data_IF_717982653914
#
_entry.id   IF_717982653914
#
_cell.length_a   1.000
_cell.length_b   1.000
_cell.length_c   1.000
_cell.angle_alpha   90.00
_cell.angle_beta   90.00
_cell.angle_gamma   90.00
#
_symmetry.space_group_name_H-M   'P 1'
#
loop_
_entity.id
_entity.type
_entity.pdbx_description
1 polymer ?
#
# COMPACT_ATOMS: atom_id res chain seq x y z
N UNK A 1 -36.58 -14.16 57.02
CA UNK A 1 -35.09 -14.23 56.26
C UNK A 1 -36.02 -14.27 54.75
N UNK A 2 -35.95 -12.95 54.35
CA UNK A 2 -36.07 -12.80 52.89
C UNK A 2 -35.44 -12.81 52.14
N UNK A 3 -35.43 -13.80 51.00
CA UNK A 3 -34.56 -13.80 49.61
C UNK A 3 -34.77 -12.77 49.01
N UNK A 4 -33.98 -11.94 48.46
CA UNK A 4 -33.87 -11.19 47.46
C UNK A 4 -33.72 -11.81 46.40
N UNK A 5 -34.55 -12.01 45.24
CA UNK A 5 -34.53 -12.46 44.13
C UNK A 5 -33.86 -10.96 43.15
N UNK A 6 -32.72 -11.36 42.95
CA UNK A 6 -31.83 -11.11 42.18
C UNK A 6 -32.58 -10.88 40.46
N UNK A 7 -32.84 -9.34 40.24
CA UNK A 7 -33.81 -9.51 38.80
C UNK A 7 -32.93 -10.05 37.81
N UNK A 8 -33.30 -10.55 36.96
CA UNK A 8 -32.73 -11.53 35.86
C UNK A 8 -32.45 -11.04 34.60
N UNK A 9 -33.86 -9.49 34.65
CA UNK A 9 -33.87 -8.62 33.76
C UNK A 9 -32.35 -7.92 33.35
N UNK A 10 -31.13 -7.61 34.58
CA UNK A 10 -29.81 -6.88 34.12
C UNK A 10 -29.18 -7.74 33.43
N UNK A 11 -29.25 -8.95 33.22
CA UNK A 11 -28.47 -9.95 31.94
C UNK A 11 -29.04 -9.70 30.55
N UNK A 12 -30.65 -9.57 30.20
CA UNK A 12 -30.92 -9.48 29.01
C UNK A 12 -30.46 -8.41 27.96
N UNK A 13 -29.56 -6.99 28.07
CA UNK A 13 -29.31 -6.26 27.35
C UNK A 13 -27.60 -6.39 27.04
N UNK A 14 -26.95 -7.32 27.05
CA UNK A 14 -25.52 -7.38 26.56
C UNK A 14 -25.87 -8.02 24.95
N UNK A 15 -25.56 -7.00 24.43
CA UNK A 15 -25.98 -7.02 22.87
C UNK A 15 -24.94 -7.79 22.27
N UNK A 16 -24.69 -9.13 22.00
CA UNK A 16 -23.03 -10.11 21.72
C UNK A 16 -22.94 -9.36 20.43
N UNK A 17 -22.04 -8.30 20.71
CA UNK A 17 -21.11 -8.27 19.29
C UNK A 17 -21.05 -9.14 18.73
N UNK A 18 -21.34 -8.42 17.34
CA UNK A 18 -21.42 -9.06 16.01
C UNK A 18 -19.98 -8.89 15.50
N UNK A 19 -19.58 -10.62 15.16
CA UNK A 19 -18.37 -10.80 14.33
C UNK A 19 -18.20 -10.28 12.67
N UNK A 20 -18.03 -9.79 11.97
CA UNK A 20 -17.97 -9.48 11.10
C UNK A 20 -16.31 -9.49 10.90
N UNK A 21 -16.33 -10.08 8.77
CA UNK A 21 -15.20 -10.23 8.18
C UNK A 21 -15.19 -8.84 7.27
N UNK A 22 -13.93 -8.28 7.18
CA UNK A 22 -14.37 -7.17 5.85
C UNK A 22 -12.77 -7.64 5.36
N UNK A 23 -12.83 -7.23 3.86
CA UNK A 23 -12.03 -7.71 2.97
C UNK A 23 -11.02 -6.06 2.18
N UNK A 24 -9.73 -6.20 2.35
CA UNK A 24 -8.95 -4.82 1.40
C UNK A 24 -8.51 -5.52 0.63
N UNK A 25 -8.27 -5.40 -0.61
CA UNK A 25 -7.55 -4.73 -1.40
C UNK A 25 -6.41 -3.76 -1.50
N UNK A 26 -4.86 -3.78 -1.04
CA UNK A 26 -3.78 -3.19 -1.80
C UNK A 26 -3.30 -3.12 -3.28
N UNK A 27 -3.31 -2.54 -4.07
CA UNK A 27 -2.30 -2.56 -4.83
C UNK A 27 -1.32 -1.10 -5.26
N UNK A 28 -0.20 -1.58 -5.58
CA UNK A 28 0.37 -0.22 -5.99
C UNK A 28 1.52 -0.24 -6.82
N UNK A 29 1.53 0.42 -8.07
CA UNK A 29 2.08 0.59 -9.19
C UNK A 29 3.21 1.65 -9.58
N UNK A 30 4.12 1.96 -9.83
CA UNK A 30 4.87 2.93 -10.42
C UNK A 30 4.68 2.23 -11.90
N UNK A 31 4.13 3.59 -12.62
CA UNK A 31 3.81 3.20 -14.01
C UNK A 31 4.49 4.30 -14.96
N UNK A 32 6.10 5.00 -14.09
CA UNK A 32 6.80 5.18 -15.28
C UNK A 32 6.09 6.65 -16.09
N UNK A 33 5.49 7.36 -15.89
CA UNK A 33 4.76 8.28 -16.45
C UNK A 33 3.78 7.89 -17.13
N UNK A 34 3.18 6.72 -17.17
CA UNK A 34 2.19 6.80 -18.34
C UNK A 34 0.75 6.49 -17.52
N UNK A 35 -0.48 6.40 -18.36
CA UNK A 35 -2.08 5.89 -18.13
C UNK A 35 -2.28 4.56 -18.88
N UNK A 36 -2.75 3.98 -18.30
CA UNK A 36 -3.38 2.28 -18.68
C UNK A 36 -4.39 2.90 -20.07
N UNK A 37 -4.43 2.36 -21.15
CA UNK A 37 -5.36 1.68 -21.93
C UNK A 37 -6.57 0.91 -20.92
N UNK A 38 -7.58 1.68 -21.57
CA UNK A 38 -8.85 0.53 -20.62
C UNK A 38 -9.11 -1.06 -20.65
N UNK A 39 -7.79 -1.82 -22.21
CA UNK A 39 -7.12 -3.25 -21.95
C UNK A 39 -6.13 -3.37 -20.74
N UNK A 40 -5.56 -2.48 -21.11
CA UNK A 40 -4.16 -2.38 -19.78
C UNK A 40 -5.16 -2.32 -18.15
N UNK A 41 -5.65 -1.57 -18.40
CA UNK A 41 -6.73 -1.32 -16.96
C UNK A 41 -7.19 -2.66 -16.66
N UNK A 42 -8.07 -3.44 -18.01
CA UNK A 42 -8.74 -4.42 -17.49
C UNK A 42 -7.94 -6.04 -16.88
N UNK A 43 -6.86 -5.87 -17.21
CA UNK A 43 -5.60 -6.67 -17.37
C UNK A 43 -5.21 -6.52 -15.56
N UNK A 44 -5.13 -5.16 -15.64
CA UNK A 44 -4.43 -4.74 -14.58
C UNK A 44 -5.71 -5.20 -12.73
N UNK A 45 -6.88 -5.02 -13.36
CA UNK A 45 -7.56 -4.87 -12.39
C UNK A 45 -8.59 -5.68 -11.74
N UNK A 46 -9.13 -6.58 -13.31
CA UNK A 46 -10.02 -8.04 -13.24
C UNK A 46 -9.74 -9.26 -12.31
N UNK A 47 -9.01 -9.20 -12.09
CA UNK A 47 -8.31 -10.49 -10.96
C UNK A 47 -8.66 -10.01 -9.41
N UNK A 48 -8.01 -8.72 -8.93
CA UNK A 48 -8.69 -8.06 -8.05
C UNK A 48 -10.39 -7.87 -8.03
N UNK A 49 -11.08 -7.34 -8.82
CA UNK A 49 -12.76 -7.19 -8.99
C UNK A 49 -13.34 -8.44 -8.98
N UNK A 50 -12.48 -9.93 -9.59
CA UNK A 50 -13.52 -11.22 -8.74
C UNK A 50 -13.89 -11.21 -7.87
N UNK A 51 -12.53 -10.80 -6.65
CA UNK A 51 -12.43 -11.21 -5.17
C UNK A 51 -13.72 -10.51 -4.44
N UNK A 52 -14.38 -9.79 -4.95
CA UNK A 52 -15.62 -8.97 -4.39
C UNK A 52 -14.50 -8.12 -3.14
N UNK A 53 -14.10 -7.03 -3.37
CA UNK A 53 -13.40 -6.76 -2.00
C UNK A 53 -14.16 -5.78 -1.53
N UNK A 54 -14.26 -5.24 -0.27
CA UNK A 54 -15.28 -4.18 0.53
C UNK A 54 -14.44 -2.83 0.22
N UNK A 55 -13.25 -2.79 -0.07
CA UNK A 55 -12.03 -1.81 -0.35
C UNK A 55 -10.99 -2.21 -1.22
N UNK A 56 -11.21 -1.23 -2.08
CA UNK A 56 -9.80 -0.80 -2.95
C UNK A 56 -8.88 0.13 -2.68
N UNK A 57 -7.63 0.20 -2.48
CA UNK A 57 -6.80 1.01 -2.02
C UNK A 57 -5.48 1.64 -3.24
N UNK A 58 -5.84 2.07 -4.05
CA UNK A 58 -5.14 2.04 -5.32
C UNK A 58 -4.02 3.00 -5.46
N UNK A 59 -2.94 2.79 -5.03
CA UNK A 59 -1.67 3.53 -4.85
C UNK A 59 -0.89 3.80 -6.80
N UNK A 60 -0.44 4.91 -6.97
CA UNK A 60 0.12 5.08 -8.19
C UNK A 60 1.51 6.01 -7.84
N UNK A 61 2.86 6.15 -8.66
CA UNK A 61 3.73 6.39 -8.70
C UNK A 61 4.06 6.68 -10.20
N UNK A 62 4.57 7.88 -10.81
CA UNK A 62 4.56 8.38 -12.01
C UNK A 62 3.54 8.15 -13.15
N UNK A 63 1.95 8.26 -12.47
CA UNK A 63 1.13 8.18 -13.27
C UNK A 63 0.73 9.30 -14.14
N UNK A 64 0.32 9.42 -15.47
CA UNK A 64 0.67 10.38 -16.52
C UNK A 64 1.25 11.38 -16.79
N UNK A 65 2.47 11.27 -16.02
CA UNK A 65 3.49 11.70 -16.22
C UNK A 65 4.92 11.68 -15.27
N UNK A 66 5.60 12.03 -15.81
CA UNK A 66 7.02 11.99 -15.39
C UNK A 66 7.18 12.76 -14.21
N UNK A 67 7.70 12.43 -13.01
CA UNK A 67 8.27 13.37 -11.79
C UNK A 67 8.15 14.77 -11.82
N UNK A 68 8.83 15.09 -12.97
CA UNK A 68 9.63 16.50 -13.44
C UNK A 68 8.36 17.48 -13.85
N UNK A 69 7.57 16.61 -14.65
CA UNK A 69 5.97 17.09 -15.56
C UNK A 69 4.99 17.35 -14.28
N UNK A 70 5.24 16.56 -13.37
CA UNK A 70 3.83 16.32 -12.42
C UNK A 70 4.01 17.09 -11.56
N UNK A 71 5.62 17.66 -11.46
CA UNK A 71 6.02 19.28 -10.35
C UNK A 71 4.71 20.61 -10.39
N UNK A 72 4.82 20.94 -12.17
CA UNK A 72 4.06 21.77 -12.67
C UNK A 72 2.37 21.30 -12.60
N UNK A 73 2.05 20.10 -13.01
CA UNK A 73 0.91 19.98 -12.94
C UNK A 73 0.81 18.46 -12.54
N UNK A 74 -0.18 18.45 -11.47
CA UNK A 74 -0.26 17.02 -10.80
C UNK A 74 -1.81 16.49 -11.17
N UNK A 75 -2.38 16.98 -11.86
CA UNK A 75 -4.01 16.61 -12.48
C UNK A 75 -4.16 14.93 -12.31
N UNK A 76 -4.52 14.30 -12.06
CA UNK A 76 -5.03 12.97 -12.22
C UNK A 76 -6.61 12.40 -12.73
N UNK A 77 -7.29 13.44 -12.97
CA UNK A 77 -8.75 13.37 -13.35
C UNK A 77 -8.86 12.35 -14.47
N UNK A 78 -7.79 12.00 -15.39
CA UNK A 78 -7.79 10.86 -16.48
C UNK A 78 -7.91 9.57 -15.74
N UNK A 79 -7.00 9.41 -14.95
CA UNK A 79 -6.98 8.64 -14.26
C UNK A 79 -7.89 7.78 -13.22
N UNK A 80 -8.71 8.86 -12.71
CA UNK A 80 -9.92 8.81 -11.45
C UNK A 80 -10.88 8.17 -12.17
N UNK A 81 -11.27 8.95 -13.28
CA UNK A 81 -12.08 8.68 -14.54
C UNK A 81 -12.15 7.18 -15.28
N UNK A 82 -11.06 7.02 -15.52
CA UNK A 82 -10.66 5.50 -16.10
C UNK A 82 -11.06 4.59 -15.04
N UNK A 83 -10.70 4.69 -13.45
CA UNK A 83 -10.96 3.74 -11.94
C UNK A 83 -12.60 3.63 -12.16
N UNK A 84 -13.36 5.27 -11.97
CA UNK A 84 -14.63 5.50 -11.63
C UNK A 84 -15.41 4.74 -12.82
N UNK A 85 -14.80 4.52 -14.33
CA UNK A 85 -15.40 3.55 -15.09
C UNK A 85 -15.34 2.32 -15.09
N UNK A 86 -14.45 2.16 -14.51
CA UNK A 86 -13.68 0.41 -14.28
C UNK A 86 -15.15 -0.07 -13.41
N UNK A 87 -14.77 0.20 -12.19
CA UNK A 87 -15.72 -0.08 -10.70
C UNK A 87 -17.32 0.20 -10.94
N UNK A 88 -16.79 0.91 -11.40
CA UNK A 88 -18.73 1.35 -12.04
C UNK A 88 -19.61 1.61 -10.76
N UNK A 89 -20.94 1.48 -11.01
CA UNK A 89 -21.95 1.46 -9.83
C UNK A 89 -21.66 0.65 -8.18
N UNK A 90 -21.15 -0.16 -8.59
CA UNK A 90 -21.12 -1.15 -7.30
C UNK A 90 -20.05 -0.58 -6.18
N UNK A 91 -18.93 0.43 -6.61
CA UNK A 91 -18.25 1.30 -5.60
C UNK A 91 -18.82 2.72 -5.74
N UNK A 92 -17.97 3.67 -5.08
CA UNK A 92 -18.25 4.85 -4.80
C UNK A 92 -16.32 5.18 -4.50
N UNK A 93 -15.84 5.96 -5.18
CA UNK A 93 -14.70 6.68 -4.84
C UNK A 93 -14.29 7.52 -3.84
N UNK A 94 -14.38 7.36 -2.24
CA UNK A 94 -14.05 7.67 -0.96
C UNK A 94 -13.13 8.95 -0.96
N UNK A 95 -11.94 8.74 -1.71
CA UNK A 95 -11.11 9.85 -1.47
C UNK A 95 -9.68 9.77 -2.77
N UNK A 96 -9.52 10.54 -3.21
CA UNK A 96 -8.07 10.68 -4.36
C UNK A 96 -7.47 11.99 -3.73
N UNK A 97 -5.84 11.54 -3.23
CA UNK A 97 -4.67 12.73 -2.41
C UNK A 97 -3.58 12.46 -3.20
N UNK A 98 -3.48 13.66 -4.07
CA UNK A 98 -2.37 13.76 -4.89
C UNK A 98 -1.51 14.38 -4.18
N UNK A 99 0.12 13.99 -4.30
CA UNK A 99 1.33 15.13 -4.29
C UNK A 99 1.91 14.71 -5.70
N UNK A 100 2.02 15.69 -6.37
CA UNK A 100 2.72 15.34 -7.57
C UNK A 100 2.54 14.47 -8.38
N UNK A 101 3.69 13.56 -8.37
CA UNK A 101 3.32 12.38 -8.88
C UNK A 101 3.30 10.46 -8.54
N UNK A 102 2.69 11.19 -7.37
CA UNK A 102 1.93 10.23 -6.53
C UNK A 102 0.82 10.02 -5.89
N UNK A 103 0.14 9.21 -5.77
CA UNK A 103 -1.48 9.33 -6.03
C UNK A 103 -2.05 8.53 -5.11
N UNK A 104 -3.17 8.76 -4.36
CA UNK A 104 -3.65 6.96 -3.70
C UNK A 104 -5.13 7.55 -3.78
N UNK A 105 -5.77 6.06 -4.29
CA UNK A 105 -7.55 6.41 -4.64
C UNK A 105 -8.10 5.35 -3.66
N UNK A 106 -9.30 5.49 -3.44
CA UNK A 106 -10.02 4.48 -2.33
C UNK A 106 -11.60 4.20 -2.90
N UNK A 107 -11.56 3.37 -3.39
CA UNK A 107 -12.85 2.67 -3.76
C UNK A 107 -13.31 2.14 -2.85
N UNK A 108 -14.84 2.06 -2.11
CA UNK A 108 -15.69 1.56 -1.32
C UNK A 108 -16.95 0.92 -1.77
N UNK A 109 -17.05 -0.28 -1.73
CA UNK A 109 -18.05 -0.90 -2.21
C UNK A 109 -19.59 0.01 -1.43
N UNK A 110 -20.50 0.29 -2.47
CA UNK A 110 -21.89 1.08 -2.07
C UNK A 110 -22.43 0.49 -0.54
N UNK A 111 -22.20 -0.91 -0.40
CA UNK A 111 -23.16 -1.71 0.40
C UNK A 111 -22.86 -1.71 1.78
N UNK A 112 -21.48 -1.10 2.21
CA UNK A 112 -20.83 -0.80 3.24
C UNK A 112 -20.33 0.62 3.64
N UNK A 113 -21.05 1.28 2.70
CA UNK A 113 -20.56 3.36 2.41
C UNK A 113 -21.07 3.69 3.49
N UNK A 114 -21.99 3.59 4.09
CA UNK A 114 -22.22 4.49 5.48
C UNK A 114 -21.22 3.85 6.69
N UNK A 115 -20.58 2.78 6.59
CA UNK A 115 -20.02 2.28 7.99
C UNK A 115 -18.52 2.93 7.58
N UNK A 116 -18.62 3.38 6.64
CA UNK A 116 -17.26 4.83 6.60
C UNK A 116 -17.39 6.47 6.93
N UNK A 117 -16.66 6.75 7.68
CA UNK A 117 -16.67 7.49 8.52
C UNK A 117 -15.30 8.57 8.45
N UNK A 118 -15.44 9.86 8.98
CA UNK A 118 -14.30 10.79 9.45
C UNK A 118 -12.74 10.53 8.47
N UNK A 119 -13.61 10.49 7.48
CA UNK A 119 -12.27 10.47 6.17
C UNK A 119 -11.43 11.74 6.29
N UNK A 120 -10.34 11.63 5.92
CA UNK A 120 -9.25 12.69 6.36
C UNK A 120 -8.35 12.28 5.16
N UNK A 121 -7.45 12.75 5.16
CA UNK A 121 -6.01 12.70 4.59
C UNK A 121 -4.69 13.77 4.41
N UNK A 122 -3.70 13.25 4.27
CA UNK A 122 -2.46 14.05 4.13
C UNK A 122 -1.31 13.97 3.05
N UNK A 123 -0.74 14.76 2.95
CA UNK A 123 0.68 14.41 1.91
C UNK A 123 2.00 14.93 2.41
N UNK A 124 2.70 13.99 2.63
CA UNK A 124 3.97 14.25 3.24
C UNK A 124 5.18 14.59 2.03
N UNK A 125 6.33 15.64 1.97
CA UNK A 125 7.07 15.69 0.84
C UNK A 125 8.49 14.99 1.54
N UNK A 126 9.26 14.44 0.95
CA UNK A 126 10.72 14.04 1.56
C UNK A 126 11.71 14.22 0.62
N UNK A 127 11.59 14.59 -0.77
CA UNK A 127 12.23 15.47 -1.82
C UNK A 127 13.15 16.71 -1.62
N UNK A 128 14.65 16.62 -2.14
CA UNK A 128 15.34 17.94 -1.59
C UNK A 128 14.83 18.08 -0.34
N UNK A 129 15.43 17.82 0.89
CA UNK A 129 15.44 18.09 2.21
C UNK A 129 13.73 18.59 2.52
N UNK A 130 13.37 18.14 2.19
CA UNK A 130 12.02 17.93 2.51
C UNK A 130 11.04 19.27 1.72
N UNK A 131 11.49 19.76 1.20
CA UNK A 131 11.02 20.54 0.34
C UNK A 131 10.04 20.38 -1.00
N UNK A 132 10.84 19.51 -1.65
CA UNK A 132 10.30 18.82 -3.15
C UNK A 132 9.01 17.95 -2.84
N UNK A 133 8.00 17.71 -3.69
CA UNK A 133 7.11 16.96 -3.80
C UNK A 133 7.46 15.96 -4.58
N UNK A 134 8.38 16.03 -5.26
CA UNK A 134 8.72 14.99 -6.29
C UNK A 134 8.78 13.19 -5.33
N UNK A 135 9.57 13.22 -4.26
CA UNK A 135 9.73 12.14 -3.52
C UNK A 135 8.69 12.37 -1.77
N UNK A 136 7.97 11.25 -1.40
CA UNK A 136 7.18 11.65 -0.39
C UNK A 136 6.02 10.51 -0.33
N UNK A 137 4.59 11.18 0.06
CA UNK A 137 3.60 9.66 0.41
C UNK A 137 2.85 11.16 0.50
N UNK A 138 1.41 9.79 0.03
CA UNK A 138 0.41 10.52 0.44
C UNK A 138 -0.42 9.33 1.76
N UNK A 139 -1.43 10.03 2.12
CA UNK A 139 -2.16 9.03 3.07
C UNK A 139 -3.42 9.40 3.30
N UNK A 140 -4.23 8.34 3.67
CA UNK A 140 -5.80 8.34 3.39
C UNK A 140 -6.14 7.78 4.96
N UNK A 141 -6.88 8.05 5.90
CA UNK A 141 -7.31 7.87 6.93
C UNK A 141 -9.09 7.64 7.01
N UNK A 142 -9.48 7.04 7.64
CA UNK A 142 -10.76 6.69 7.78
C UNK A 142 -10.95 6.05 9.23
N UNK A 143 -12.45 5.55 10.38
CA UNK A 143 -13.14 5.38 10.95
C UNK A 143 -14.13 4.13 9.59
N UNK A 144 -13.59 2.78 10.32
CA UNK A 144 -14.85 1.70 9.54
C UNK A 144 -15.16 1.24 10.69
N UNK A 145 -16.67 1.26 11.10
CA UNK A 145 -17.32 1.35 12.40
C UNK A 145 -17.10 1.88 13.20
N UNK A 146 -15.91 1.40 14.26
CA UNK A 146 -15.44 1.43 15.36
C UNK A 146 -13.49 1.39 15.24
N UNK A 147 -13.16 1.37 13.72
CA UNK A 147 -11.64 0.67 13.66
C UNK A 147 -11.14 1.96 12.70
N UNK A 148 -10.23 2.54 13.30
CA UNK A 148 -9.25 4.02 12.74
C UNK A 148 -8.34 2.94 11.55
N UNK A 149 -8.18 3.06 10.31
CA UNK A 149 -8.02 2.43 9.02
C UNK A 149 -7.31 3.79 8.38
N UNK A 150 -5.53 3.81 8.05
CA UNK A 150 -4.52 4.28 7.39
C UNK A 150 -4.21 3.51 6.55
N UNK A 151 -3.83 3.86 5.17
CA UNK A 151 -3.26 3.60 3.86
C UNK A 151 -2.55 4.32 3.31
N UNK A 152 -1.14 4.44 3.08
CA UNK A 152 -0.10 5.79 2.83
C UNK A 152 0.62 4.83 1.49
N UNK A 153 0.57 5.42 0.18
CA UNK A 153 1.06 5.29 -0.71
C UNK A 153 2.25 6.53 -0.79
N UNK A 154 3.43 6.00 -0.83
CA UNK A 154 4.60 6.40 -0.96
C UNK A 154 5.77 6.25 -2.24
N UNK A 155 6.72 7.16 -2.51
CA UNK A 155 7.47 6.92 -3.38
C UNK A 155 8.83 7.29 -2.71
N UNK A 156 9.70 6.76 -2.56
CA UNK A 156 11.09 6.93 -1.53
C UNK A 156 11.90 7.40 -2.47
N UNK A 157 12.77 8.17 -2.06
CA UNK A 157 13.94 8.22 -2.53
C UNK A 157 14.97 7.07 -3.51
N UNK A 158 15.39 7.43 -5.19
CA UNK A 158 16.05 6.02 -5.71
C UNK A 158 17.32 6.05 -5.08
N UNK A 159 17.87 5.43 -6.19
CA UNK A 159 19.71 4.21 -5.96
C UNK A 159 19.57 4.43 -4.87
N UNK A 160 20.58 2.98 -4.75
CA UNK A 160 21.28 1.66 -4.24
C UNK A 160 21.76 2.66 -2.84
N UNK A 161 22.24 3.65 -2.74
CA UNK A 161 23.45 4.38 -1.65
C UNK A 161 22.60 5.01 -0.82
N UNK A 162 20.88 5.38 -1.38
CA UNK A 162 20.11 6.37 -0.65
C UNK A 162 19.60 5.46 0.81
N UNK A 163 19.67 4.02 1.14
CA UNK A 163 19.27 3.51 2.08
C UNK A 163 18.46 4.42 3.03
N UNK A 164 19.56 5.32 3.38
CA UNK A 164 19.38 6.12 5.00
C UNK A 164 18.28 7.09 4.88
N UNK A 165 18.51 7.87 3.25
CA UNK A 165 18.10 8.91 2.74
C UNK A 165 15.97 8.35 3.32
N UNK A 166 15.80 7.03 2.63
CA UNK A 166 15.34 6.24 2.25
C UNK A 166 14.16 5.51 3.77
N UNK A 167 15.50 5.37 4.85
CA UNK A 167 14.90 5.05 6.23
C UNK A 167 14.21 6.57 6.99
N UNK A 168 15.31 7.38 7.14
CA UNK A 168 14.66 8.97 7.47
C UNK A 168 13.43 9.15 6.85
N UNK A 169 13.23 8.91 5.33
CA UNK A 169 11.87 9.29 4.62
C UNK A 169 10.88 8.75 5.50
N UNK A 170 10.99 7.20 5.87
CA UNK A 170 10.19 6.38 6.11
C UNK A 170 9.61 6.84 7.52
N UNK A 171 10.52 7.22 8.53
CA UNK A 171 9.83 7.64 9.84
C UNK A 171 9.36 9.20 9.70
N UNK A 172 9.96 9.57 8.95
CA UNK A 172 9.35 11.14 8.59
C UNK A 172 8.06 11.05 8.29
N UNK A 173 7.88 10.43 7.41
CA UNK A 173 6.11 10.36 7.10
C UNK A 173 5.61 9.61 8.17
N UNK A 174 5.60 8.56 8.58
CA UNK A 174 5.02 7.91 9.90
C UNK A 174 4.70 9.11 10.66
N UNK A 175 5.18 9.91 11.34
CA UNK A 175 5.83 10.89 12.66
C UNK A 175 4.62 11.67 12.33
N UNK A 176 4.66 12.83 10.80
CA UNK A 176 4.12 13.81 10.48
C UNK A 176 2.94 13.48 9.68
N UNK A 177 2.17 12.22 9.13
CA UNK A 177 1.30 11.85 8.54
C UNK A 177 0.08 12.10 9.24
N UNK A 178 -0.14 12.16 10.17
CA UNK A 178 -1.42 11.82 11.24
C UNK A 178 -0.71 12.18 12.70
N UNK A 179 -1.29 13.77 13.45
CA UNK A 179 -1.12 14.03 14.35
C UNK A 179 -1.83 12.84 15.70
N UNK A 180 -2.35 12.28 15.21
CA UNK A 180 -3.37 11.33 16.11
C UNK A 180 -3.08 9.69 15.51
N UNK A 181 -1.88 9.53 15.27
CA UNK A 181 -1.30 8.16 15.04
C UNK A 181 -1.02 7.21 15.92
N UNK A 182 -1.01 7.45 16.87
CA UNK A 182 -1.32 6.46 18.24
C UNK A 182 -3.03 5.85 18.48
N UNK A 183 -3.86 6.85 17.68
CA UNK A 183 -4.96 6.37 17.57
C UNK A 183 -5.80 5.44 16.46
N UNK A 184 -4.49 4.92 15.89
CA UNK A 184 -4.77 4.01 14.18
C UNK A 184 -4.53 2.57 14.63
N UNK A 185 -5.65 1.90 14.36
CA UNK A 185 -5.73 0.19 14.50
C UNK A 185 -5.17 -0.18 13.74
N UNK A 186 -5.19 -0.21 12.50
CA UNK A 186 -4.49 -0.99 11.03
C UNK A 186 -3.80 0.25 10.10
N UNK A 187 -2.39 -0.19 10.09
CA UNK A 187 -2.17 0.65 8.84
C UNK A 187 -1.22 0.17 7.93
N UNK A 188 -1.60 0.73 6.50
CA UNK A 188 -0.67 -0.14 5.39
C UNK A 188 0.01 0.51 4.67
N UNK A 189 1.44 0.37 4.39
CA UNK A 189 2.60 1.34 4.34
C UNK A 189 2.90 0.85 2.73
N UNK A 190 2.44 0.98 1.78
CA UNK A 190 2.69 0.60 0.33
C UNK A 190 3.41 1.62 -0.56
N UNK A 191 4.00 1.74 -1.72
CA UNK A 191 4.43 2.25 -2.28
C UNK A 191 5.79 1.39 -3.60
N UNK A 192 6.71 2.04 -3.99
CA UNK A 192 7.71 2.32 -4.97
C UNK A 192 8.48 2.85 -3.29
N UNK A 193 9.39 1.78 -2.91
CA UNK A 193 9.91 2.31 -1.34
C UNK A 193 11.21 2.62 -2.18
N UNK A 194 12.20 2.47 -3.21
CA UNK A 194 12.98 2.47 -3.64
C UNK A 194 14.15 1.45 -3.08
N UNK A 195 13.75 0.53 -2.07
CA UNK A 195 14.97 -0.77 -1.32
C UNK A 195 15.72 -1.48 -2.69
N UNK A 196 17.02 -1.37 -2.66
CA UNK A 196 17.89 -2.17 -3.62
C UNK A 196 18.10 -3.48 -2.57
N UNK A 197 19.27 -4.20 -3.46
CA UNK A 197 19.73 -5.27 -3.26
C UNK A 197 21.20 -4.86 -3.17
N UNK A 198 21.98 -5.24 -1.62
CA UNK A 198 23.41 -4.99 -1.03
C UNK A 198 24.26 -5.42 -2.14
N UNK A 199 23.96 -6.49 -2.87
CA UNK A 199 25.23 -7.36 -3.80
C UNK A 199 25.12 -6.43 -4.64
N UNK A 200 26.79 -6.35 -5.71
CA UNK A 200 27.42 -5.68 -6.47
C UNK A 200 27.36 -6.86 -7.43
N UNK A 201 27.28 -8.17 -7.80
CA UNK A 201 27.72 -8.99 -8.70
C UNK A 201 26.58 -10.00 -8.71
N UNK A 202 25.24 -9.71 -9.46
CA UNK A 202 24.25 -9.92 -10.02
C UNK A 202 24.14 -10.70 -11.29
N UNK A 203 24.15 -12.20 -11.03
CA UNK A 203 24.43 -13.02 -12.92
C UNK A 203 22.91 -12.89 -12.68
N UNK A 204 22.38 -12.30 -14.12
CA UNK A 204 21.27 -12.36 -14.44
C UNK A 204 20.39 -13.50 -14.60
N UNK A 205 21.31 -14.23 -15.07
CA UNK A 205 20.22 -15.82 -15.41
C UNK A 205 19.74 -16.59 -14.46
N UNK A 206 20.55 -16.05 -12.87
CA UNK A 206 20.30 -16.48 -11.62
C UNK A 206 18.92 -15.92 -11.24
N UNK A 207 18.35 -14.60 -11.49
CA UNK A 207 17.29 -13.86 -11.07
C UNK A 207 16.42 -14.82 -11.33
N UNK A 208 15.94 -15.66 -12.65
CA UNK A 208 14.41 -16.02 -12.74
C UNK A 208 14.75 -17.28 -11.69
N UNK A 209 15.40 -17.82 -11.50
CA UNK A 209 16.05 -19.50 -11.34
C UNK A 209 15.95 -19.20 -9.63
N UNK A 210 16.74 -18.55 -9.30
CA UNK A 210 17.47 -18.20 -8.12
C UNK A 210 17.05 -17.31 -7.03
N UNK A 211 15.97 -16.62 -7.69
CA UNK A 211 15.58 -15.23 -6.91
C UNK A 211 15.41 -15.35 -5.75
N UNK A 212 14.91 -16.27 -5.15
CA UNK A 212 14.80 -16.25 -3.35
C UNK A 212 15.93 -16.25 -3.14
N UNK A 213 17.37 -16.23 -3.27
CA UNK A 213 18.74 -16.65 -2.67
C UNK A 213 19.29 -14.97 -2.66
N UNK A 214 18.69 -14.23 -3.69
CA UNK A 214 19.03 -12.48 -3.66
C UNK A 214 18.03 -11.85 -2.48
N UNK A 215 16.57 -12.31 -1.36
CA UNK A 215 16.38 -11.48 -0.52
C UNK A 215 17.31 -11.53 0.61
N UNK A 216 18.49 -11.95 0.45
CA UNK A 216 19.29 -12.33 1.88
C UNK A 216 20.17 -10.69 1.68
N UNK A 217 20.81 -10.09 0.24
CA UNK A 217 20.30 -8.91 -0.01
C UNK A 217 19.66 -7.57 0.00
N UNK A 218 18.44 -8.39 -0.17
CA UNK A 218 17.28 -7.32 0.25
C UNK A 218 17.69 -5.85 1.34
N UNK A 219 17.73 -4.51 1.15
CA UNK A 219 17.93 -3.52 1.68
C UNK A 219 16.99 -3.47 2.51
N UNK A 220 15.72 -3.38 2.74
CA UNK A 220 14.21 -3.37 3.38
C UNK A 220 14.20 -4.54 4.09
N UNK A 221 14.41 -5.69 4.16
CA UNK A 221 14.52 -6.72 5.07
C UNK A 221 15.95 -6.79 6.13
N UNK A 222 16.62 -5.84 5.41
CA UNK A 222 17.75 -5.33 6.45
C UNK A 222 17.73 -4.99 7.22
N UNK A 223 17.13 -3.55 6.90
CA UNK A 223 16.37 -1.97 7.25
C UNK A 223 15.77 -2.62 8.28
N UNK A 224 14.38 -3.44 8.24
CA UNK A 224 13.32 -3.22 9.29
C UNK A 224 13.71 -4.06 10.95
N UNK A 225 15.03 -4.94 10.30
CA UNK A 225 15.90 -5.15 12.12
C UNK A 225 16.62 -4.17 12.37
N UNK A 226 17.29 -2.86 11.47
CA UNK A 226 17.81 -2.11 12.49
C UNK A 226 16.56 -0.22 12.40
N UNK A 227 15.72 -0.40 12.07
CA UNK A 227 15.01 0.77 11.84
C UNK A 227 13.49 -0.16 13.16
N UNK A 228 14.55 1.21 14.44
CA UNK A 228 13.85 1.00 15.66
C UNK A 228 12.14 1.54 15.47
N UNK A 229 12.05 2.50 14.44
CA UNK A 229 10.59 2.29 14.67
C UNK A 229 9.44 1.96 13.93
N UNK A 230 10.11 0.86 12.67
CA UNK A 230 9.60 -0.33 12.00
C UNK A 230 9.40 -1.37 12.98
N UNK A 231 10.14 -1.78 13.36
CA UNK A 231 10.17 -2.81 14.77
C UNK A 231 9.20 -2.53 15.65
N UNK A 232 9.42 -1.22 16.29
CA UNK A 232 8.56 -1.14 17.37
C UNK A 232 7.18 -0.49 17.21
N UNK A 233 6.88 -0.09 16.03
CA UNK A 233 5.30 -0.58 15.18
C UNK A 233 4.59 -1.35 14.55
N UNK A 234 5.84 -2.47 15.40
CA UNK A 234 4.89 -3.60 14.41
C UNK A 234 4.83 -3.64 13.11
N UNK A 235 6.01 -3.59 12.54
CA UNK A 235 5.28 -3.56 10.72
C UNK A 235 6.06 -4.80 9.94
N UNK A 236 4.99 -5.30 9.53
CA UNK A 236 5.07 -6.82 9.14
C UNK A 236 5.07 -6.60 7.25
N UNK A 237 5.36 -7.52 6.36
CA UNK A 237 5.24 -7.84 5.25
C UNK A 237 5.19 -9.02 4.98
N UNK A 238 4.30 -9.70 3.88
CA UNK A 238 4.09 -10.79 3.50
C UNK A 238 4.97 -11.60 2.87
N UNK A 239 5.71 -12.71 2.63
CA UNK A 239 6.51 -13.83 2.40
C UNK A 239 6.58 -13.20 0.66
N UNK A 240 7.94 -12.95 0.38
CA UNK A 240 7.84 -12.52 -1.20
C UNK A 240 8.48 -13.98 -1.80
N UNK A 241 7.25 -14.32 -2.93
CA UNK A 241 7.28 -15.52 -3.76
C UNK A 241 7.21 -14.87 -4.90
N UNK A 242 7.54 -13.74 -5.02
CA UNK A 242 7.82 -13.12 -6.52
C UNK A 242 9.10 -12.72 -6.87
N UNK A 243 8.93 -12.55 -8.41
CA UNK A 243 10.53 -11.96 -9.22
C UNK A 243 10.34 -10.74 -8.77
N UNK A 244 11.91 -9.90 -8.50
CA UNK A 244 12.22 -8.43 -8.32
C UNK A 244 11.16 -7.81 -9.52
N UNK A 245 10.54 -6.62 -8.98
CA UNK A 245 9.56 -5.90 -9.63
C UNK A 245 9.84 -4.69 -10.24
N UNK A 246 11.56 -4.62 -10.69
CA UNK A 246 12.37 -3.55 -10.79
C UNK A 246 13.11 -3.92 -11.43
N UNK A 247 14.45 -3.67 -12.86
CA UNK A 247 13.57 -2.92 -13.79
C UNK A 247 13.49 -3.73 -14.85
N UNK A 248 12.66 -3.72 -15.08
CA UNK A 248 12.09 -4.45 -16.26
C UNK A 248 12.45 -2.76 -17.85
N UNK A 249 12.70 -3.74 -18.87
CA UNK A 249 12.30 -3.09 -20.10
C UNK A 249 11.33 -2.96 -20.48
N UNK A 250 11.17 -1.68 -20.80
CA UNK A 250 9.58 -1.06 -21.28
C UNK A 250 8.80 -1.97 -22.74
N UNK A 251 7.53 -2.59 -22.04
CA UNK A 251 6.77 -3.71 -22.73
C UNK A 251 7.28 -4.69 -23.13
N UNK A 252 7.76 -5.41 -21.86
CA UNK A 252 9.05 -6.98 -21.91
C UNK A 252 8.43 -7.17 -20.87
N UNK A 253 8.83 -8.55 -20.69
CA UNK A 253 9.26 -9.12 -18.97
C UNK A 253 10.59 -9.30 -19.11
N UNK A 254 11.46 -8.55 -19.58
CA UNK A 254 12.75 -9.10 -19.42
C UNK A 254 13.48 -7.93 -18.80
N UNK A 255 14.40 -8.51 -18.05
CA UNK A 255 14.88 -7.32 -16.69
C UNK A 255 16.20 -6.76 -17.95
N UNK A 256 16.16 -5.54 -17.62
CA UNK A 256 16.99 -4.01 -17.96
C UNK A 256 18.22 -4.10 -17.49
N UNK A 257 19.01 -5.30 -18.18
CA UNK A 257 20.27 -4.97 -17.62
C UNK A 257 21.61 -4.31 -18.41
N UNK A 258 20.96 -3.37 -19.10
CA UNK A 258 22.35 -2.33 -19.71
C UNK A 258 22.82 -1.70 -18.73
N UNK A 259 22.15 -1.06 -17.77
CA UNK A 259 22.99 -0.47 -16.05
C UNK A 259 23.26 -1.14 -14.68
N UNK A 260 24.37 -1.83 -14.83
CA UNK A 260 24.80 -2.19 -13.66
C UNK A 260 24.55 -1.53 -12.30
N UNK A 261 23.65 0.15 -12.10
CA UNK A 261 23.62 0.42 -11.00
C UNK A 261 22.45 0.87 -10.87
N UNK A 262 21.40 -0.12 -11.67
CA UNK A 262 20.04 -0.33 -12.13
C UNK A 262 19.68 -1.47 -11.72
N UNK A 263 20.14 -2.80 -10.87
CA UNK A 263 19.75 -3.95 -11.11
C UNK A 263 18.38 -4.41 -10.60
N UNK A 264 18.08 -5.67 -10.76
CA UNK A 264 16.98 -5.73 -10.57
C UNK A 264 16.99 -5.92 -9.00
N UNK A 265 15.64 -5.40 -8.26
CA UNK A 265 15.49 -5.65 -6.81
C UNK A 265 13.73 -5.36 -6.87
N UNK A 266 13.25 -5.62 -5.38
CA UNK A 266 12.02 -5.54 -5.35
C UNK A 266 11.82 -3.65 -4.47
N UNK A 267 11.62 -3.07 -5.55
CA UNK A 267 11.21 -1.52 -5.25
C UNK A 267 9.61 -1.22 -5.10
N UNK A 268 9.01 -2.19 -5.33
CA UNK A 268 7.26 -1.86 -4.55
C UNK A 268 6.80 -3.13 -3.59
N UNK A 269 6.71 -2.50 -2.48
CA UNK A 269 6.32 -3.48 -1.46
C UNK A 269 5.12 -2.70 -0.78
N UNK A 270 4.14 -3.44 0.31
CA UNK A 270 3.17 -3.44 0.91
C UNK A 270 3.57 -4.02 2.24
N UNK A 271 3.70 -2.73 3.35
CA UNK A 271 3.91 -3.74 4.55
C UNK A 271 2.70 -3.03 5.37
N UNK A 272 2.38 -3.96 6.64
CA UNK A 272 1.12 -3.60 7.64
C UNK A 272 0.97 -3.82 8.69
N UNK A 273 0.53 -3.14 9.68
CA UNK A 273 0.69 -2.95 10.93
C UNK A 273 -0.45 -3.47 11.95
N UNK A 274 -0.81 -3.85 12.40
CA UNK A 274 -2.07 -4.04 13.68
C UNK A 274 -1.70 -3.50 14.77
N UNK A 275 -2.24 -2.79 15.82
CA UNK A 275 -2.16 -2.17 16.85
C UNK A 275 -2.42 -3.27 17.91
N UNK A 276 -1.88 -3.61 18.84
CA UNK A 276 -1.68 -4.68 19.96
C UNK A 276 -2.86 -4.54 20.39
N UNK A 277 -2.97 -3.16 21.19
CA UNK A 277 -4.32 -2.55 22.08
C UNK A 277 -5.57 -2.60 21.69
N UNK A 278 -6.06 -2.52 20.23
CA UNK A 278 -7.19 -2.60 19.37
C UNK A 278 -7.78 -3.37 19.41
N UNK A 279 -8.96 -3.54 20.83
CA UNK A 279 -10.12 -4.40 20.85
C UNK A 279 -11.17 -4.79 19.70
N UNK A 280 -11.05 -3.56 18.61
CA UNK A 280 -12.06 -3.39 17.44
C UNK A 280 -11.22 -4.94 16.39
N UNK A 281 -10.25 -4.87 16.53
CA UNK A 281 -9.86 -5.95 15.37
C UNK A 281 -9.50 -7.21 16.37
N UNK A 282 -9.90 -8.10 15.67
CA UNK A 282 -9.82 -9.58 16.27
C UNK A 282 -8.78 -10.04 15.58
N UNK A 283 -8.73 -9.84 14.50
CA UNK A 283 -7.48 -11.09 13.62
C UNK A 283 -7.63 -9.74 12.35
N UNK A 284 -5.96 -10.08 11.81
CA UNK A 284 -5.13 -9.44 10.77
C UNK A 284 -5.10 -10.65 9.60
N UNK A 285 -5.67 -10.85 8.65
CA UNK A 285 -4.80 -12.49 7.76
C UNK A 285 -4.72 -11.45 6.57
N UNK A 286 -3.53 -11.60 6.09
CA UNK A 286 -3.19 -11.68 4.75
C UNK A 286 -2.94 -12.46 4.12
N UNK A 287 -3.98 -12.47 3.09
CA UNK A 287 -4.35 -13.85 2.58
C UNK A 287 -3.12 -13.99 1.23
N UNK A 288 -2.93 -12.92 0.60
CA UNK A 288 -2.28 -13.27 -0.55
C UNK A 288 -1.05 -11.93 -0.39
N UNK A 289 -0.12 -11.95 -1.44
CA UNK A 289 1.19 -10.66 -1.30
C UNK A 289 1.83 -11.13 -2.35
N UNK A 290 1.51 -10.92 -3.34
CA UNK A 290 2.07 -10.71 -5.40
C UNK A 290 2.09 -9.71 -6.38
N UNK A 291 3.18 -10.04 -7.09
CA UNK A 291 3.08 -9.30 -8.25
C UNK A 291 2.65 -9.55 -9.26
N UNK A 292 2.60 -8.21 -10.45
CA UNK A 292 1.65 -8.76 -11.69
C UNK A 292 2.36 -9.11 -12.75
N UNK A 293 3.30 -9.72 -13.28
CA UNK A 293 4.16 -10.05 -14.35
C UNK A 293 3.93 -10.04 -15.42
N UNK A 294 2.95 -10.71 -15.62
CA UNK A 294 2.29 -10.38 -16.79
C UNK A 294 1.94 -8.68 -17.17
N UNK A 295 2.01 -7.73 -16.49
CA UNK A 295 1.88 -6.52 -16.61
C UNK A 295 3.01 -5.65 -17.23
N UNK A 296 2.94 -5.29 -18.55
CA UNK A 296 3.79 -5.31 -19.36
C UNK A 296 4.52 -3.50 -19.14
N UNK A 297 3.27 -2.64 -19.37
CA UNK A 297 3.11 -1.07 -19.41
C UNK A 297 4.40 -0.18 -19.14
N UNK A 298 4.88 -0.60 -17.75
CA UNK A 298 5.90 -0.29 -17.04
C UNK A 298 7.26 -1.00 -17.07
N UNK A 299 8.81 -0.33 -16.79
CA UNK A 299 10.11 -0.83 -16.11
C UNK A 299 9.73 -1.48 -14.98
N UNK A 300 8.64 -1.16 -13.94
CA UNK A 300 7.84 -2.04 -12.31
C UNK A 300 6.89 -2.85 -13.02
N UNK A 301 6.58 -3.75 -12.13
CA UNK A 301 5.79 -4.69 -11.80
C UNK A 301 4.72 -4.45 -11.11
N UNK A 302 3.58 -3.86 -10.75
CA UNK A 302 2.49 -3.68 -9.76
C UNK A 302 2.65 -5.38 -8.55
N UNK A 303 2.29 -4.95 -7.73
CA UNK A 303 2.14 -5.29 -6.20
C UNK A 303 1.15 -4.92 -5.59
N UNK A 304 0.50 -6.38 -5.38
CA UNK A 304 -0.50 -6.21 -4.49
C UNK A 304 -0.81 -6.96 -3.18
N UNK A 305 -1.36 -6.54 -2.19
CA UNK A 305 -1.72 -7.31 -1.17
C UNK A 305 -3.38 -7.22 -0.38
N UNK A 306 -3.71 -8.93 -0.46
CA UNK A 306 -5.06 -8.85 0.19
C UNK A 306 -5.25 -9.24 1.85
N UNK A 307 -6.70 -8.26 2.72
CA UNK A 307 -6.36 -8.52 3.82
C UNK A 307 -7.88 -9.02 4.35
N UNK A 308 -8.28 -9.76 5.57
CA UNK A 308 -9.33 -9.69 5.51
C UNK A 308 -8.73 -9.34 7.21
N UNK A 309 -9.67 -8.56 7.44
CA UNK A 309 -10.06 -8.20 9.30
C UNK A 309 -11.09 -8.58 9.41
N UNK A 310 -10.93 -9.27 10.44
CA UNK A 310 -12.35 -9.64 11.40
C UNK A 310 -12.36 -8.56 12.61
N UNK A 311 -13.58 -8.38 12.83
CA UNK A 311 -13.86 -7.49 13.79
C UNK A 311 -15.28 -7.33 14.28
N UNK A 312 -15.05 -6.68 15.46
CA UNK A 312 -16.06 -6.81 16.31
C UNK A 312 -16.54 -5.13 16.33
N UNK A 313 -18.17 -5.22 15.95
CA UNK A 313 -19.31 -4.23 15.44
C UNK A 313 -20.13 -4.24 16.35
#
# INVERSE_FOLDING_TARGET
>A
MEKQDLDSSFFSNIKMSQIQKFKICCLTYNMHGQCPTNEELNQLLNIHKEKNFDIYAIGSQECLRSIFKSLFYSDKSKWENLLKSFFGENYEMKASVTLAAINIIIFVKKSIRNNIRNITFNSIKTGANYNLGNKGAVGVWFTFVNINIMIINSHLAARKENSEIRNNSFEYIIKNMNPNFKKLDFIVFMGDLNYRLNNNKIEINKIRNDYLELLEFDQLSFEKRRIKLISNLGFKEGKINFLPTFKYRNNTDEFDVRNIKKQPAWTDRILYTKRETCFGILDVEQIEYDSMQNILMSDHKPVYSYFNLTIRV
#
